data_IF_541821795955
#
_entry.id   IF_541821795955
#
_cell.length_a   1.000
_cell.length_b   1.000
_cell.length_c   1.000
_cell.angle_alpha   90.00
_cell.angle_beta   90.00
_cell.angle_gamma   90.00
#
_symmetry.space_group_name_H-M   'P 1'
#
loop_
_entity.id
_entity.type
_entity.pdbx_description
1 polymer ?
#
# COMPACT_ATOMS: atom_id res chain seq x y z
N UNK A 1 -56.19 -8.21 1.38
CA UNK A 1 -54.93 -9.30 0.76
C UNK A 1 -54.25 -9.24 -0.31
N UNK A 2 -53.21 -8.74 -0.62
CA UNK A 2 -52.10 -9.09 0.17
C UNK A 2 -50.99 -8.35 -0.29
N UNK A 3 -50.62 -7.49 0.57
CA UNK A 3 -49.07 -7.47 1.39
C UNK A 3 -48.35 -8.25 0.89
N UNK A 4 -47.32 -7.77 0.20
CA UNK A 4 -45.65 -8.39 0.03
C UNK A 4 -45.39 -8.90 -0.78
N UNK A 5 -45.09 -7.54 -1.80
CA UNK A 5 -44.00 -7.95 -2.95
C UNK A 5 -43.14 -6.48 -3.05
N UNK A 6 -42.63 -6.38 -2.05
CA UNK A 6 -41.69 -4.93 -2.11
C UNK A 6 -40.46 -5.23 -1.74
N UNK A 7 -39.65 -6.32 -2.70
CA UNK A 7 -38.28 -7.01 -2.23
C UNK A 7 -37.58 -6.04 -3.19
N UNK A 8 -37.54 -5.16 -2.54
CA UNK A 8 -36.36 -4.06 -2.63
C UNK A 8 -35.09 -4.57 -2.06
N UNK A 9 -34.43 -5.66 -2.60
CA UNK A 9 -33.29 -5.79 -2.46
C UNK A 9 -32.20 -5.14 -2.70
N UNK A 10 -31.80 -3.98 -1.42
CA UNK A 10 -31.19 -3.43 -1.53
C UNK A 10 -29.43 -4.21 -1.54
N UNK A 11 -28.82 -4.03 -2.71
CA UNK A 11 -26.91 -4.36 -2.57
C UNK A 11 -26.24 -3.88 -1.49
N UNK A 12 -25.91 -4.17 -0.49
CA UNK A 12 -25.31 -4.09 0.48
C UNK A 12 -24.01 -4.02 0.12
N UNK A 13 -23.34 -2.55 -0.45
CA UNK A 13 -22.04 -2.64 -0.58
C UNK A 13 -21.40 -3.10 0.17
N UNK A 14 -20.72 -4.41 0.47
CA UNK A 14 -19.91 -4.12 1.66
C UNK A 14 -18.38 -3.67 1.54
N UNK A 15 -18.15 -2.76 1.76
CA UNK A 15 -16.62 -2.48 1.37
C UNK A 15 -15.94 -2.66 2.46
N UNK A 16 -15.11 -3.55 2.22
CA UNK A 16 -14.22 -4.47 2.99
C UNK A 16 -12.70 -3.09 2.72
N UNK A 17 -12.64 -2.48 4.32
CA UNK A 17 -12.04 -1.65 4.18
C UNK A 17 -10.33 -2.80 4.68
N UNK A 18 -9.59 -2.81 3.28
CA UNK A 18 -8.41 -3.43 4.32
C UNK A 18 -7.23 -2.69 4.59
N UNK A 19 -7.01 -2.09 5.60
CA UNK A 19 -6.60 -1.52 6.55
C UNK A 19 -5.01 -2.10 6.44
N UNK A 20 -4.04 -1.66 5.84
CA UNK A 20 -2.80 -2.03 5.80
C UNK A 20 -1.92 -0.96 6.54
N UNK A 21 -1.04 -1.44 7.86
CA UNK A 21 -0.70 -0.59 8.64
C UNK A 21 -0.09 0.49 8.12
N UNK A 22 -0.28 1.76 8.54
CA UNK A 22 0.66 3.34 7.69
C UNK A 22 1.79 2.90 8.18
N UNK A 23 2.53 2.14 9.24
CA UNK A 23 4.16 2.27 9.49
C UNK A 23 4.33 0.70 9.31
N UNK A 24 5.11 -0.14 8.57
CA UNK A 24 5.49 -1.09 8.28
C UNK A 24 6.98 -1.25 9.01
N UNK A 25 6.97 -2.46 10.41
CA UNK A 25 8.57 -2.45 10.52
C UNK A 25 8.85 -3.79 10.39
N UNK A 26 10.32 -3.91 9.87
CA UNK A 26 11.00 -5.18 9.37
C UNK A 26 12.10 -5.48 10.52
N UNK A 27 11.94 -6.87 10.30
CA UNK A 27 12.74 -7.12 11.26
C UNK A 27 14.07 -6.97 11.11
N UNK A 28 14.96 -6.33 10.25
CA UNK A 28 16.25 -6.30 9.77
C UNK A 28 16.21 -4.20 9.90
N UNK A 29 15.59 -3.70 11.16
CA UNK A 29 15.35 -2.65 11.37
C UNK A 29 15.19 -1.65 10.48
N UNK A 30 14.44 -1.56 9.61
CA UNK A 30 13.91 -1.23 8.20
C UNK A 30 12.52 -0.57 8.53
N UNK A 31 12.12 0.60 8.95
CA UNK A 31 10.61 1.09 8.77
C UNK A 31 10.39 2.11 8.07
N UNK A 32 9.08 1.11 7.27
CA UNK A 32 8.53 1.49 5.65
C UNK A 32 6.94 2.33 6.25
N UNK A 33 6.73 4.00 6.05
CA UNK A 33 5.57 4.70 6.05
C UNK A 33 4.92 3.86 4.74
N UNK A 34 4.10 3.62 5.06
CA UNK A 34 3.17 3.05 3.30
C UNK A 34 2.42 4.33 3.34
N UNK A 35 1.81 4.91 4.77
CA UNK A 35 0.85 5.94 4.31
C UNK A 35 1.40 7.19 3.83
N UNK A 36 2.74 8.02 4.24
CA UNK A 36 3.07 9.28 3.62
C UNK A 36 3.03 8.61 1.74
N UNK A 37 4.01 7.44 1.57
CA UNK A 37 4.12 6.99 0.16
C UNK A 37 2.49 7.24 -0.75
N UNK A 38 1.78 6.48 0.05
CA UNK A 38 0.41 6.68 -0.53
C UNK A 38 -0.02 8.09 -1.03
N UNK A 39 -0.08 8.95 0.12
CA UNK A 39 -0.85 10.11 0.12
C UNK A 39 -0.02 11.31 0.09
N UNK A 40 1.17 11.79 0.72
CA UNK A 40 2.06 12.55 0.38
C UNK A 40 2.98 12.59 -0.82
N UNK A 41 3.64 11.69 -1.12
CA UNK A 41 4.68 11.29 -1.97
C UNK A 41 4.11 10.91 -3.33
N UNK A 42 3.58 9.53 -3.67
CA UNK A 42 3.98 8.83 -4.69
C UNK A 42 2.29 8.77 -5.16
N UNK A 43 1.63 8.58 -4.43
CA UNK A 43 -0.53 8.81 -4.68
C UNK A 43 -0.50 7.58 -5.36
N UNK A 44 -0.08 6.69 -6.12
CA UNK A 44 0.01 5.87 -6.89
C UNK A 44 0.47 4.48 -6.97
N UNK A 45 -0.69 3.50 -6.29
CA UNK A 45 -0.60 2.10 -6.07
C UNK A 45 0.48 1.23 -6.68
N UNK A 46 -0.22 2.08 -8.29
CA UNK A 46 0.96 0.84 -9.37
C UNK A 46 2.46 0.97 -9.02
N UNK A 47 2.68 1.98 -8.79
CA UNK A 47 4.68 2.59 -8.94
C UNK A 47 5.15 1.42 -7.65
N UNK A 48 4.44 0.62 -6.78
CA UNK A 48 4.87 -0.37 -5.72
C UNK A 48 4.44 -1.56 -6.19
N UNK A 49 2.58 -1.72 -6.33
CA UNK A 49 1.79 -2.91 -6.59
C UNK A 49 1.57 -3.32 -8.13
N UNK A 50 2.33 -4.61 -8.24
CA UNK A 50 1.63 -5.08 -9.48
C UNK A 50 0.08 -5.57 -9.57
N UNK A 51 -1.18 -5.46 -10.32
CA UNK A 51 -2.68 -5.11 -10.51
C UNK A 51 -3.63 -4.48 -9.76
N UNK A 52 -3.11 -3.37 -9.67
CA UNK A 52 -3.92 -2.22 -8.81
C UNK A 52 -4.23 -1.46 -9.87
N UNK A 53 -5.81 -1.35 -9.60
CA UNK A 53 -6.67 -0.50 -10.50
C UNK A 53 -7.52 0.35 -9.06
N UNK A 54 -7.24 1.84 -9.52
CA UNK A 54 -7.51 3.01 -9.27
C UNK A 54 -8.96 3.31 -9.28
N UNK A 55 -10.04 3.79 -8.96
CA UNK A 55 -10.92 4.28 -9.38
C UNK A 55 -11.04 6.35 -9.66
N UNK A 56 -11.47 6.92 -10.43
CA UNK A 56 -11.16 7.97 -11.34
C UNK A 56 -11.64 9.04 -10.00
N UNK A 57 -12.36 8.75 -9.15
CA UNK A 57 -11.94 9.72 -7.63
C UNK A 57 -11.18 9.55 -6.45
N UNK A 58 -9.97 8.20 -6.74
CA UNK A 58 -9.22 8.41 -6.17
C UNK A 58 -9.11 7.35 -4.77
N UNK A 59 -10.42 7.21 -4.77
CA UNK A 59 -10.94 6.63 -3.49
C UNK A 59 -11.07 5.37 -3.36
N UNK A 60 -11.32 4.22 -4.32
CA UNK A 60 -11.28 2.65 -4.58
C UNK A 60 -10.01 2.61 -5.21
N UNK A 61 -9.39 1.53 -4.30
CA UNK A 61 -8.54 0.83 -4.54
C UNK A 61 -9.02 -0.39 -4.90
N UNK A 62 -8.57 -0.91 -6.04
CA UNK A 62 -9.65 -2.47 -6.13
C UNK A 62 -8.23 -3.14 -6.96
N UNK A 63 -8.05 -4.23 -6.34
CA UNK A 63 -6.84 -4.91 -7.37
C UNK A 63 -7.43 -6.55 -7.00
N UNK A 64 -6.34 -7.03 -7.83
CA UNK A 64 -6.78 -8.60 -7.95
C UNK A 64 -5.93 -9.31 -6.76
N UNK A 65 -5.34 -8.80 -5.92
CA UNK A 65 -5.22 -9.26 -4.38
C UNK A 65 -4.24 -7.74 -4.10
N UNK A 66 -5.04 -6.94 -3.22
CA UNK A 66 -4.25 -6.01 -2.50
C UNK A 66 -3.45 -6.77 -1.49
N UNK A 67 -2.26 -6.81 -1.62
CA UNK A 67 -1.58 -7.74 -1.32
C UNK A 67 -0.09 -7.69 -1.40
N UNK A 68 0.63 -8.90 -0.77
CA UNK A 68 2.23 -8.96 -0.83
C UNK A 68 2.79 -8.86 -2.33
N UNK A 69 4.26 -7.60 -1.89
CA UNK A 69 4.13 -7.48 -3.51
C UNK A 69 5.25 -8.92 -4.22
N UNK A 70 4.70 -9.52 -5.00
CA UNK A 70 5.34 -11.00 -5.50
C UNK A 70 7.27 -10.88 -5.38
N UNK A 71 7.37 -11.80 -4.50
CA UNK A 71 9.19 -11.32 -4.75
C UNK A 71 9.60 -10.05 -3.75
N UNK A 72 8.95 -9.17 -3.03
CA UNK A 72 9.27 -8.84 -2.12
C UNK A 72 10.50 -9.49 -1.01
N UNK A 73 11.89 -8.92 -0.99
CA UNK A 73 12.49 -9.44 -0.40
C UNK A 73 13.92 -8.30 -0.76
N UNK A 74 15.08 -8.71 -0.48
CA UNK A 74 16.39 -7.22 -0.12
C UNK A 74 16.13 -7.27 -1.64
N UNK A 75 16.53 -7.82 -2.74
CA UNK A 75 17.03 -7.63 -3.99
C UNK A 75 15.72 -6.74 -4.61
N UNK A 76 14.93 -6.85 -4.52
CA UNK A 76 13.66 -6.37 -4.63
C UNK A 76 13.50 -4.56 -3.98
N UNK A 77 13.31 -4.75 -2.81
CA UNK A 77 13.36 -3.33 -2.05
C UNK A 77 14.87 -2.43 -2.72
N UNK A 78 15.98 -3.16 -2.61
CA UNK A 78 17.03 -1.86 -2.55
C UNK A 78 17.23 -1.77 -4.26
N UNK A 79 16.36 -2.33 -5.37
CA UNK A 79 16.25 -1.72 -6.46
C UNK A 79 15.24 -0.83 -6.47
N UNK A 80 13.50 -1.30 -5.92
CA UNK A 80 12.78 -0.51 -6.47
C UNK A 80 12.62 0.72 -5.39
N UNK A 81 12.98 0.64 -4.15
CA UNK A 81 12.93 1.73 -2.91
C UNK A 81 14.26 2.49 -3.20
N UNK A 82 15.61 2.20 -3.68
CA UNK A 82 16.44 2.97 -3.66
C UNK A 82 16.66 3.50 -4.89
N UNK A 83 16.17 2.71 -6.44
CA UNK A 83 16.43 3.72 -7.30
C UNK A 83 15.31 4.94 -7.33
N UNK A 84 14.18 5.02 -6.80
CA UNK A 84 13.31 5.34 -6.65
C UNK A 84 13.92 7.02 -6.23
N UNK A 85 14.28 6.67 -4.65
CA UNK A 85 14.47 7.89 -3.80
C UNK A 85 16.12 8.38 -4.77
N UNK A 86 16.93 7.24 -5.60
CA UNK A 86 17.66 8.14 -6.28
C UNK A 86 17.11 9.09 -7.12
N UNK A 87 16.44 8.71 -7.97
CA UNK A 87 15.97 9.10 -9.06
C UNK A 87 15.09 10.68 -9.50
N UNK A 88 14.88 10.86 -7.74
CA UNK A 88 13.94 11.94 -7.16
C UNK A 88 14.64 12.67 -6.51
N UNK A 89 16.09 12.17 -5.73
CA UNK A 89 16.44 12.65 -5.10
C UNK A 89 16.16 12.88 -3.81
N UNK A 90 15.14 12.34 -3.34
CA UNK A 90 14.38 12.12 -2.22
C UNK A 90 14.21 10.84 -1.82
N UNK A 91 14.32 10.78 0.21
CA UNK A 91 14.81 9.68 0.81
C UNK A 91 16.19 8.87 0.63
N UNK A 92 15.55 8.01 1.54
CA UNK A 92 17.03 7.12 1.79
C UNK A 92 17.43 6.25 1.16
N UNK A 93 18.94 6.81 0.79
CA UNK A 93 19.60 5.88 -0.64
C UNK A 93 21.05 5.06 0.11
N UNK A 94 21.14 5.41 1.89
CA UNK A 94 21.92 4.55 2.37
C UNK A 94 21.56 3.14 3.16
N UNK A 95 22.91 2.55 3.76
CA UNK A 95 22.02 1.55 4.39
C UNK A 95 21.89 1.88 5.70
N UNK A 96 22.56 2.49 6.53
CA UNK A 96 22.04 3.11 7.58
C UNK A 96 21.22 4.34 7.91
N UNK A 97 19.96 4.96 6.96
CA UNK A 97 19.58 6.05 6.68
C UNK A 97 18.28 5.09 6.42
N UNK A 98 17.97 3.97 5.75
CA UNK A 98 16.94 2.76 5.88
C UNK A 98 16.82 1.68 6.96
N UNK A 99 18.04 1.59 7.10
CA UNK A 99 18.05 0.43 8.41
C UNK A 99 18.47 0.91 9.57
N UNK A 100 17.74 1.79 10.13
CA UNK A 100 17.74 2.25 11.61
C UNK A 100 17.34 1.39 12.61
N UNK A 101 18.36 0.75 13.26
CA UNK A 101 17.83 -0.56 14.44
C UNK A 101 17.17 -0.41 15.66
N UNK A 102 16.95 1.79 15.78
CA UNK A 102 16.24 1.83 16.81
C UNK A 102 15.05 1.51 17.55
N UNK A 103 14.14 0.77 16.74
CA UNK A 103 13.11 0.20 17.24
C UNK A 103 12.75 -1.24 17.36
N UNK A 104 13.77 -2.14 16.94
CA UNK A 104 13.63 -3.37 17.33
C UNK A 104 13.59 -3.81 18.88
N UNK A 105 12.51 -4.43 19.29
CA UNK A 105 12.19 -4.71 20.56
C UNK A 105 13.17 -5.50 21.16
#
# INVERSE_FOLDING_TARGET
MLILILMLFSFNAVASNASVSDIIRFKNGMTFNHKIHQTEKVGKCYVCHANVSVSADGKTVTTSEPGKIKGFGKEWSHKYCTDCHELFGEGPVTCKDCHTEKDLP
#
